data_IF_701841283932
#
_entry.id   IF_701841283932
#
_cell.length_a   1.000
_cell.length_b   1.000
_cell.length_c   1.000
_cell.angle_alpha   90.00
_cell.angle_beta   90.00
_cell.angle_gamma   90.00
#
_symmetry.space_group_name_H-M   'P 1'
#
loop_
_entity.id
_entity.type
_entity.pdbx_description
1 polymer ?
#
# COMPACT_ATOMS: atom_id res chain seq x y z
N UNK A 1 7.42 13.73 -2.38
CA UNK A 1 7.49 13.44 -1.23
C UNK A 1 9.00 13.52 -1.50
N UNK A 2 10.48 13.30 -0.30
CA UNK A 2 11.08 13.42 -0.49
C UNK A 2 11.43 11.96 0.40
N UNK A 3 12.24 11.00 -0.62
CA UNK A 3 12.27 9.00 0.40
C UNK A 3 13.45 8.67 0.27
N UNK A 4 13.94 8.32 1.23
CA UNK A 4 15.23 7.18 1.35
C UNK A 4 14.51 6.22 1.52
N UNK A 5 15.72 5.69 0.78
CA UNK A 5 14.87 3.86 0.22
C UNK A 5 16.61 3.23 0.48
N UNK A 6 16.48 2.18 1.62
CA UNK A 6 17.67 1.55 2.53
C UNK A 6 17.48 0.21 1.46
N UNK A 7 18.13 -0.63 0.93
CA UNK A 7 18.09 -1.67 0.69
C UNK A 7 19.05 -2.29 2.25
N UNK A 8 17.99 -3.44 2.87
CA UNK A 8 18.89 -4.33 4.03
C UNK A 8 19.73 -4.99 3.77
N UNK A 9 21.07 -4.80 5.12
CA UNK A 9 21.92 -5.60 4.81
C UNK A 9 23.14 -5.02 3.82
N UNK A 10 24.28 -5.25 3.97
CA UNK A 10 25.64 -5.06 3.08
C UNK A 10 25.29 -6.13 1.85
N UNK A 11 26.15 -6.27 1.02
CA UNK A 11 26.60 -6.86 0.06
C UNK A 11 28.11 -7.81 0.33
N UNK A 12 28.65 -7.32 0.88
CA UNK A 12 30.07 -7.51 1.40
C UNK A 12 30.64 -7.41 3.07
N UNK A 13 31.54 -7.80 3.74
CA UNK A 13 31.96 -7.36 4.66
C UNK A 13 30.83 -8.09 5.86
N UNK A 14 30.40 -7.40 6.76
CA UNK A 14 29.73 -7.62 7.99
C UNK A 14 28.28 -7.53 7.46
N UNK A 15 27.38 -7.79 7.95
CA UNK A 15 26.16 -7.91 8.56
C UNK A 15 24.99 -7.72 6.59
N UNK A 16 25.83 -9.17 6.12
CA UNK A 16 25.10 -9.53 4.45
C UNK A 16 23.60 -10.01 4.72
N UNK A 17 23.05 -10.31 5.68
CA UNK A 17 21.81 -10.79 5.83
C UNK A 17 21.19 -12.37 6.10
N UNK A 18 20.31 -12.74 6.17
CA UNK A 18 19.85 -13.85 6.19
C UNK A 18 20.21 -14.72 5.10
N UNK A 19 20.31 -16.04 4.98
CA UNK A 19 20.56 -17.16 3.79
C UNK A 19 19.76 -18.12 4.18
N UNK A 20 18.68 -18.69 3.16
CA UNK A 20 17.91 -19.23 2.90
C UNK A 20 17.91 -19.88 1.24
N UNK A 21 16.51 -20.18 1.00
CA UNK A 21 16.14 -20.73 -0.30
C UNK A 21 16.50 -19.25 -1.05
N UNK A 22 16.60 -17.43 -1.11
CA UNK A 22 17.03 -16.97 -1.39
C UNK A 22 18.16 -16.14 0.00
N UNK A 23 18.81 -15.39 -0.61
CA UNK A 23 19.42 -14.35 0.33
C UNK A 23 19.18 -13.17 0.61
N UNK A 24 19.16 -12.74 1.67
CA UNK A 24 18.49 -11.33 1.88
C UNK A 24 19.09 -10.33 1.69
N UNK A 25 20.44 -10.36 1.62
CA UNK A 25 21.38 -8.78 1.41
C UNK A 25 21.28 -8.79 -0.42
N UNK A 26 21.16 -9.81 -1.75
CA UNK A 26 20.82 -9.83 -2.76
C UNK A 26 19.39 -9.74 -3.18
N UNK A 27 18.27 -10.25 -2.45
CA UNK A 27 17.16 -9.58 -3.16
C UNK A 27 16.29 -8.41 -2.61
N UNK A 28 17.03 -8.20 -1.49
CA UNK A 28 16.74 -6.59 -0.82
C UNK A 28 17.38 -5.22 -2.06
N UNK A 29 18.44 -5.73 -2.80
CA UNK A 29 18.60 -4.41 -3.83
C UNK A 29 17.68 -5.12 -5.10
N UNK A 30 17.10 -5.87 -5.46
CA UNK A 30 16.05 -6.07 -6.18
C UNK A 30 14.98 -5.74 -6.05
N UNK A 31 14.27 -5.92 -4.51
CA UNK A 31 12.98 -4.59 -4.48
C UNK A 31 13.47 -3.47 -4.00
N UNK A 32 14.57 -2.89 -3.67
CA UNK A 32 14.77 -1.82 -3.28
C UNK A 32 15.13 -0.78 -4.36
N UNK A 33 15.32 -1.44 -5.47
CA UNK A 33 16.20 -0.34 -6.78
C UNK A 33 14.84 -0.49 -7.51
N UNK A 34 13.80 -1.68 -7.32
CA UNK A 34 12.86 -1.35 -8.31
C UNK A 34 11.16 -0.29 -7.53
N UNK A 35 11.32 -0.34 -5.76
CA UNK A 35 11.20 0.89 -5.54
C UNK A 35 11.63 2.19 -5.42
N UNK A 36 12.68 2.46 -5.75
CA UNK A 36 13.31 3.37 -6.09
C UNK A 36 13.15 4.33 -7.26
N UNK A 37 12.87 3.09 -8.61
CA UNK A 37 12.88 3.37 -9.57
C UNK A 37 10.68 3.70 -9.90
N UNK A 38 9.99 2.66 -9.07
CA UNK A 38 8.75 3.45 -9.17
C UNK A 38 8.50 4.85 -8.66
N UNK A 39 9.20 5.08 -7.13
CA UNK A 39 8.88 6.36 -6.19
C UNK A 39 9.31 7.51 -7.39
N UNK A 40 10.31 7.23 -8.17
CA UNK A 40 11.11 8.59 -8.85
C UNK A 40 10.02 8.88 -10.47
N UNK A 41 9.31 7.50 -10.52
CA UNK A 41 8.05 7.69 -11.79
C UNK A 41 6.80 8.74 -11.26
N UNK A 42 6.92 8.41 -9.83
CA UNK A 42 5.82 8.92 -9.31
C UNK A 42 5.82 10.27 -8.38
N UNK A 43 7.06 11.13 -9.38
CA UNK A 43 7.71 12.29 -8.90
C UNK A 43 8.24 12.30 -7.55
N UNK A 44 8.47 11.48 -7.10
CA UNK A 44 9.26 11.75 -5.63
C UNK A 44 10.50 12.18 -6.02
N UNK A 45 11.22 12.63 -4.88
CA UNK A 45 12.68 12.91 -4.77
C UNK A 45 12.98 11.61 -4.20
N UNK A 46 14.18 11.07 -4.81
CA UNK A 46 14.48 9.58 -3.85
C UNK A 46 16.20 9.20 -4.25
N UNK A 47 16.33 9.07 -2.47
CA UNK A 47 17.76 8.92 -2.43
C UNK A 47 17.84 7.44 -2.00
N UNK A 48 19.00 7.26 -2.37
CA UNK A 48 19.78 5.85 -1.64
C UNK A 48 20.13 5.73 -0.59
N UNK A 49 19.44 5.11 0.24
CA UNK A 49 20.58 4.84 2.14
C UNK A 49 20.67 3.28 1.99
N UNK A 50 21.43 2.70 1.20
CA UNK A 50 21.56 1.59 0.81
C UNK A 50 23.22 1.74 1.37
N UNK A 51 24.09 0.43 2.02
CA UNK A 51 25.48 0.77 2.30
C UNK A 51 25.77 -0.77 2.11
N UNK A 52 26.85 -0.79 0.73
CA UNK A 52 26.94 -2.32 0.33
C UNK A 52 28.87 -3.05 0.77
N UNK A 53 29.15 -2.18 1.51
CA UNK A 53 30.10 -2.76 2.26
C UNK A 53 30.07 -1.70 3.81
N UNK A 54 30.87 -2.87 5.05
CA UNK A 54 31.22 -2.39 6.46
C UNK A 54 32.02 -3.54 7.10
N UNK A 55 33.34 -3.22 7.18
CA UNK A 55 33.55 -3.77 8.68
C UNK A 55 32.79 -4.82 9.89
N UNK A 56 31.56 -3.95 10.20
CA UNK A 56 31.00 -4.46 11.18
C UNK A 56 29.66 -4.17 11.07
N UNK A 57 28.60 -4.84 11.38
CA UNK A 57 27.23 -4.36 11.79
C UNK A 57 26.83 -3.46 12.19
N UNK A 58 27.20 -2.86 13.05
CA UNK A 58 27.34 -1.39 14.18
C UNK A 58 27.75 -0.35 13.26
N UNK A 59 28.67 -0.57 12.33
CA UNK A 59 29.16 0.37 11.42
C UNK A 59 28.26 0.71 9.97
N UNK A 60 27.52 -0.92 9.66
CA UNK A 60 26.60 -0.62 8.54
C UNK A 60 25.46 0.16 8.90
N UNK A 61 24.45 0.16 10.38
CA UNK A 61 23.68 0.33 10.55
C UNK A 61 23.96 1.99 11.34
N UNK A 62 25.10 2.22 11.43
CA UNK A 62 25.48 3.54 11.47
C UNK A 62 25.59 4.71 10.37
N UNK A 63 26.33 4.06 9.46
CA UNK A 63 26.12 4.65 7.95
C UNK A 63 24.62 4.65 7.29
N UNK A 64 23.85 3.73 7.57
CA UNK A 64 22.36 3.80 6.54
C UNK A 64 21.49 5.02 7.54
N UNK A 65 22.13 5.50 8.71
CA UNK A 65 21.57 6.32 9.18
C UNK A 65 22.09 7.89 9.29
N UNK A 66 22.97 7.74 8.93
CA UNK A 66 23.80 8.84 8.50
C UNK A 66 23.49 9.21 7.03
N UNK A 67 23.50 8.59 5.75
CA UNK A 67 22.97 8.68 4.54
C UNK A 67 21.21 9.21 4.78
N UNK A 68 20.17 8.76 5.63
CA UNK A 68 19.36 8.50 5.72
C UNK A 68 19.10 10.49 6.42
N UNK A 69 20.01 10.60 7.56
CA UNK A 69 19.47 11.70 8.26
C UNK A 69 20.37 13.27 7.31
N UNK A 70 21.20 13.00 6.91
CA UNK A 70 21.94 13.99 5.80
C UNK A 70 20.77 14.73 4.94
N UNK A 71 19.53 14.18 4.56
CA UNK A 71 18.79 14.89 3.90
C UNK A 71 17.02 14.63 5.10
N UNK A 72 16.47 16.17 4.61
CA UNK A 72 15.54 16.38 5.10
C UNK A 72 13.97 15.44 4.87
N UNK A 73 14.25 14.21 5.07
CA UNK A 73 13.37 13.23 4.08
C UNK A 73 11.74 13.31 4.72
N UNK A 74 10.58 13.25 4.28
CA UNK A 74 9.22 12.67 4.55
C UNK A 74 9.09 11.68 4.97
N UNK A 75 10.03 10.43 4.53
CA UNK A 75 9.56 9.15 4.88
C UNK A 75 11.11 8.23 4.55
N UNK A 76 11.71 7.30 5.38
CA UNK A 76 12.84 6.77 5.49
C UNK A 76 12.02 4.90 5.00
N UNK A 77 12.64 4.03 4.29
CA UNK A 77 12.06 2.59 4.24
C UNK A 77 13.35 2.30 3.87
N UNK A 78 12.91 1.39 5.48
CA UNK A 78 14.21 -0.08 4.76
C UNK A 78 13.59 -1.34 3.90
N UNK A 79 14.04 -2.15 3.43
CA UNK A 79 13.95 -3.29 2.67
C UNK A 79 14.24 -4.29 3.11
N UNK A 80 13.54 -5.20 4.05
CA UNK A 80 14.42 -6.76 4.65
C UNK A 80 13.71 -7.81 4.26
N UNK A 81 14.31 -9.50 4.68
CA UNK A 81 13.32 -10.25 4.34
C UNK A 81 14.04 -11.20 5.69
N UNK A 82 12.59 -11.72 6.21
CA UNK A 82 12.63 -12.51 7.76
C UNK A 82 13.21 -13.91 7.54
N UNK A 83 13.94 -14.68 8.92
CA UNK A 83 14.24 -15.93 8.90
C UNK A 83 13.80 -16.27 9.96
N UNK A 84 13.83 -17.66 10.39
CA UNK A 84 13.72 -18.66 11.67
C UNK A 84 12.29 -19.45 11.45
N UNK A 85 11.84 -19.97 9.83
CA UNK A 85 10.65 -20.64 9.79
C UNK A 85 9.35 -20.14 9.86
N UNK A 86 9.24 -18.73 9.78
CA UNK A 86 7.92 -18.19 9.65
C UNK A 86 7.08 -17.56 8.20
N UNK A 87 6.20 -17.01 8.25
CA UNK A 87 5.41 -16.88 7.15
C UNK A 87 4.43 -15.87 6.78
N UNK A 88 4.46 -14.76 6.16
CA UNK A 88 4.08 -14.01 5.93
C UNK A 88 4.80 -12.53 6.04
N UNK A 89 4.59 -11.45 5.98
CA UNK A 89 4.80 -9.58 5.42
C UNK A 89 4.41 -9.52 7.16
N UNK A 90 5.68 -8.42 7.26
CA UNK A 90 5.44 -7.68 8.54
C UNK A 90 5.60 -5.88 8.54
N UNK A 91 5.87 -4.95 8.84
CA UNK A 91 6.20 -3.97 8.56
C UNK A 91 6.33 -3.52 10.38
N UNK A 92 7.71 -3.05 10.36
CA UNK A 92 8.05 -2.50 11.89
C UNK A 92 7.95 -0.65 12.14
N UNK A 93 8.19 -0.47 12.53
CA UNK A 93 7.65 1.23 12.95
C UNK A 93 7.79 1.69 13.89
N UNK A 94 8.26 2.92 14.70
CA UNK A 94 8.99 3.71 15.64
C UNK A 94 7.84 3.26 16.84
N UNK A 95 7.87 2.41 18.06
CA UNK A 95 7.25 2.46 19.02
C UNK A 95 5.46 1.84 18.47
N UNK A 96 5.57 0.93 17.33
CA UNK A 96 4.65 0.60 16.59
C UNK A 96 3.51 1.25 15.88
N UNK A 97 3.75 2.73 15.93
CA UNK A 97 2.77 3.64 15.35
C UNK A 97 1.89 2.78 13.94
N UNK A 98 1.05 2.93 13.84
CA UNK A 98 0.00 2.39 12.83
C UNK A 98 0.11 3.34 11.90
N UNK A 99 0.92 3.98 11.05
CA UNK A 99 0.69 4.48 10.00
C UNK A 99 0.26 3.93 9.20
N UNK A 100 -0.64 4.63 8.32
CA UNK A 100 -1.71 3.94 7.08
C UNK A 100 -0.73 3.25 6.12
N UNK A 101 0.12 4.59 5.54
CA UNK A 101 1.39 4.23 4.67
C UNK A 101 1.83 2.34 4.96
N UNK A 102 1.94 2.38 5.91
CA UNK A 102 2.66 0.72 6.31
C UNK A 102 1.52 -0.26 7.05
N UNK A 103 0.44 -0.52 6.94
CA UNK A 103 -0.69 -0.93 7.27
C UNK A 103 -1.53 -1.11 5.77
N UNK A 104 -0.82 -0.27 4.91
CA UNK A 104 -1.44 -0.91 3.38
C UNK A 104 -0.37 -1.17 2.66
N UNK A 105 1.06 -1.18 3.06
CA UNK A 105 2.33 -2.09 2.54
C UNK A 105 1.94 -3.89 2.77
N UNK A 106 1.61 -3.86 4.24
CA UNK A 106 1.24 -4.75 4.77
C UNK A 106 -0.24 -5.44 4.11
N UNK A 107 -1.00 -4.97 3.83
CA UNK A 107 -2.30 -5.16 2.77
C UNK A 107 -1.83 -5.83 1.27
N UNK A 108 -1.25 -4.32 0.74
CA UNK A 108 -0.75 -4.65 -0.33
C UNK A 108 -0.02 -6.31 -0.72
N UNK A 109 0.97 -6.54 0.06
CA UNK A 109 1.89 -7.37 -0.21
C UNK A 109 1.08 -8.46 0.50
N UNK A 110 0.15 -8.93 1.28
CA UNK A 110 -0.43 -10.06 1.33
C UNK A 110 -1.55 -10.52 0.59
N UNK A 111 -2.33 -9.22 -0.38
CA UNK A 111 -3.20 -9.43 -1.78
C UNK A 111 -2.33 -10.41 -2.62
N UNK A 112 -1.10 -10.19 -3.09
CA UNK A 112 -0.12 -11.25 -3.45
C UNK A 112 0.03 -12.81 -2.70
N UNK A 113 -0.71 -12.97 -1.84
CA UNK A 113 -0.96 -14.80 -1.20
C UNK A 113 -0.02 -14.40 -0.22
N UNK A 114 0.31 -13.66 0.32
CA UNK A 114 1.39 -13.59 1.99
C UNK A 114 0.68 -13.40 2.81
N UNK A 115 0.83 -13.74 4.26
CA UNK A 115 -0.25 -14.28 5.19
C UNK A 115 0.03 -12.52 6.12
N UNK A 116 -1.15 -11.78 6.38
CA UNK A 116 -0.80 -10.31 7.03
C UNK A 116 -0.18 -10.52 8.19
N UNK A 117 0.62 -9.68 9.26
CA UNK A 117 1.36 -10.15 10.23
C UNK A 117 1.21 -8.75 11.32
N UNK A 118 1.28 -7.71 10.01
CA UNK A 118 0.86 -6.25 11.00
C UNK A 118 1.62 -5.23 10.80
N UNK A 119 1.39 -4.63 11.48
CA UNK A 119 2.70 -3.48 11.79
C UNK A 119 3.07 -3.23 13.41
N UNK A 120 3.96 -3.38 13.45
CA UNK A 120 4.83 -3.97 15.10
C UNK A 120 5.62 -2.83 15.55
N UNK A 121 6.13 -2.87 17.33
CA UNK A 121 6.85 -2.28 17.65
C UNK A 121 8.35 -2.54 16.96
N UNK A 122 9.11 -1.46 16.64
CA UNK A 122 10.50 -1.38 15.79
C UNK A 122 11.87 -0.83 16.62
N UNK A 123 11.10 0.02 18.16
CA UNK A 123 11.78 0.64 18.83
C UNK A 123 13.07 0.22 19.27
N UNK A 124 13.43 -1.52 18.71
CA UNK A 124 14.58 -2.04 19.11
C UNK A 124 15.69 -1.93 18.17
N UNK A 125 15.07 -1.74 17.00
CA UNK A 125 15.76 -1.72 15.73
C UNK A 125 16.36 -0.48 15.43
N UNK A 126 17.76 -0.32 15.01
CA UNK A 126 18.43 0.61 15.34
C UNK A 126 18.26 1.90 14.00
N UNK A 127 17.83 1.74 12.99
CA UNK A 127 17.77 2.23 11.78
C UNK A 127 15.75 2.84 12.15
N UNK A 128 15.02 2.11 12.90
CA UNK A 128 14.06 3.02 13.21
C UNK A 128 14.33 3.93 13.88
N UNK A 129 14.81 3.78 15.18
CA UNK A 129 15.11 4.38 16.62
C UNK A 129 15.71 5.49 16.47
N UNK A 130 16.76 5.72 14.78
CA UNK A 130 17.98 6.45 14.92
C UNK A 130 17.85 7.73 13.85
N UNK A 131 16.72 6.86 12.90
CA UNK A 131 16.42 8.31 11.51
C UNK A 131 15.53 9.13 12.11
N UNK A 132 15.50 9.95 11.73
CA UNK A 132 14.60 11.14 12.00
C UNK A 132 13.80 11.48 11.75
N UNK A 133 13.30 11.02 10.39
CA UNK A 133 12.16 11.44 9.40
C UNK A 133 11.40 10.02 9.93
N UNK A 134 10.03 9.97 9.47
CA UNK A 134 9.02 8.99 9.51
C UNK A 134 9.62 7.89 8.79
N UNK A 135 9.76 6.63 9.84
CA UNK A 135 10.82 5.57 9.27
C UNK A 135 10.03 4.50 9.60
N UNK A 136 10.16 3.37 8.30
CA UNK A 136 9.51 2.41 8.16
C UNK A 136 10.57 1.13 7.82
N UNK A 137 10.64 -0.32 8.32
CA UNK A 137 11.06 -1.62 7.88
C UNK A 137 10.52 -2.65 7.80
N UNK A 138 10.56 -3.11 6.20
CA UNK A 138 9.59 -3.90 5.65
C UNK A 138 10.12 -5.16 5.77
N UNK A 139 9.49 -6.33 6.29
CA UNK A 139 10.03 -7.36 6.23
C UNK A 139 8.99 -8.11 4.95
N UNK A 140 9.35 -8.29 3.90
CA UNK A 140 8.76 -8.67 3.07
C UNK A 140 8.38 -10.15 3.11
N UNK A 141 8.93 -11.00 3.31
CA UNK A 141 8.43 -12.61 2.97
C UNK A 141 9.78 -13.42 4.25
N UNK A 142 9.86 -14.46 4.75
CA UNK A 142 10.47 -15.64 5.24
C UNK A 142 11.37 -16.24 4.02
N UNK A 143 12.78 -15.85 4.03
CA UNK A 143 13.47 -16.51 3.36
C UNK A 143 14.15 -17.87 3.70
N UNK A 144 13.67 -18.53 4.06
CA UNK A 144 13.91 -20.10 4.51
C UNK A 144 12.72 -21.11 5.02
N UNK A 145 11.95 -20.33 4.20
CA UNK A 145 10.31 -21.13 4.10
C UNK A 145 10.15 -21.22 2.86
N UNK A 146 8.95 -21.81 2.64
CA UNK A 146 8.07 -21.52 0.98
C UNK A 146 7.58 -20.32 0.82
N UNK A 147 7.14 -19.31 1.51
CA UNK A 147 7.94 -17.91 1.24
C UNK A 147 8.72 -17.22 0.53
N UNK A 148 9.57 -17.90 0.45
CA UNK A 148 10.77 -17.58 -0.90
C UNK A 148 10.23 -17.85 -2.04
N UNK A 149 9.97 -19.26 -1.84
CA UNK A 149 9.42 -20.09 -3.20
C UNK A 149 8.12 -19.30 -3.96
N UNK A 150 7.12 -18.68 -3.04
CA UNK A 150 6.18 -17.76 -3.39
C UNK A 150 6.86 -16.41 -3.98
N UNK A 151 7.48 -15.91 -3.10
CA UNK A 151 8.41 -14.67 -3.27
C UNK A 151 8.81 -14.88 -4.78
N UNK A 152 9.79 -15.91 -5.58
CA UNK A 152 10.09 -16.25 -6.52
C UNK A 152 9.53 -15.93 -7.77
N UNK A 153 8.21 -16.41 -7.31
CA UNK A 153 6.64 -16.57 -8.28
C UNK A 153 6.39 -15.71 -8.66
N UNK A 154 6.26 -14.66 -7.77
CA UNK A 154 5.48 -13.22 -7.24
C UNK A 154 6.19 -12.31 -8.12
N UNK A 155 7.67 -12.23 -8.23
CA UNK A 155 8.20 -11.80 -8.60
C UNK A 155 8.66 -10.35 -7.71
N UNK A 156 9.79 -9.91 -7.38
CA UNK A 156 10.60 -8.83 -6.59
C UNK A 156 9.37 -7.58 -7.19
N UNK A 157 9.11 -7.62 -8.51
CA UNK A 157 8.88 -5.97 -8.98
C UNK A 157 7.50 -5.74 -8.67
N UNK A 158 6.69 -6.71 -8.16
CA UNK A 158 5.06 -7.58 -7.72
C UNK A 158 5.00 -6.28 -6.51
N UNK A 159 6.16 -6.95 -5.55
CA UNK A 159 6.63 -6.31 -4.08
C UNK A 159 6.82 -5.37 -4.17
N UNK A 160 7.70 -4.65 -5.01
CA UNK A 160 8.09 -3.43 -5.19
C UNK A 160 6.84 -2.46 -5.19
N UNK A 161 5.81 -2.51 -6.41
CA UNK A 161 4.94 -1.55 -6.70
C UNK A 161 4.04 -1.79 -5.53
N UNK A 162 3.45 -3.11 -5.16
CA UNK A 162 2.68 -3.27 -3.43
C UNK A 162 3.39 -2.56 -2.57
N UNK A 163 4.82 -1.95 -2.28
CA UNK A 163 5.09 -1.20 -1.32
C UNK A 163 4.91 0.43 -1.45
N UNK A 164 4.99 0.76 -3.20
CA UNK A 164 4.65 2.23 -3.28
C UNK A 164 3.71 2.13 -3.65
N UNK A 165 2.55 1.42 -4.02
CA UNK A 165 1.03 1.96 -4.22
C UNK A 165 0.65 2.46 -2.68
N UNK A 166 1.36 1.68 -1.41
CA UNK A 166 0.16 2.11 -0.47
C UNK A 166 0.69 3.31 -0.28
N UNK A 167 1.88 3.68 -0.79
CA UNK A 167 2.41 5.44 -0.57
C UNK A 167 1.68 6.37 -1.26
N UNK A 168 1.34 6.31 -2.52
CA UNK A 168 0.32 6.82 -3.14
C UNK A 168 -0.86 7.60 -2.49
N UNK A 169 -1.48 6.38 -2.48
CA UNK A 169 -2.72 7.21 -1.38
C UNK A 169 -2.64 8.08 -0.39
N UNK A 170 -1.71 9.00 -0.13
CA UNK A 170 -1.58 9.84 0.84
C UNK A 170 -0.37 11.02 0.43
N UNK A 171 -0.63 11.42 -0.99
CA UNK A 171 0.04 11.93 -1.34
C UNK A 171 -1.04 13.60 -1.50
N UNK A 172 -0.66 14.52 -1.54
CA UNK A 172 -1.51 15.52 -1.15
C UNK A 172 -2.04 16.30 -2.74
N UNK A 173 -2.70 17.04 -2.54
CA UNK A 173 -3.45 17.17 -3.84
C UNK A 173 -2.93 18.61 -4.93
N UNK A 174 -2.82 17.79 -6.25
CA UNK A 174 -3.66 19.22 -7.48
C UNK A 174 -1.69 19.83 -7.85
N UNK A 175 -2.23 20.40 -8.96
CA UNK A 175 -3.11 20.19 -10.03
C UNK A 175 -2.39 19.54 -11.41
N UNK A 176 -3.59 19.38 -12.33
CA UNK A 176 -3.10 18.38 -13.92
C UNK A 176 -3.09 18.83 -15.48
N UNK A 177 -2.18 18.55 -15.71
CA UNK A 177 -1.88 18.91 -17.37
C UNK A 177 -1.60 17.23 -18.32
N UNK A 178 -2.55 17.73 -19.62
CA UNK A 178 -2.26 15.85 -20.28
C UNK A 178 -1.58 16.65 -21.53
N UNK A 179 -0.58 15.67 -22.43
CA UNK A 179 -0.95 15.45 -23.65
C UNK A 179 -0.66 14.17 -24.49
N UNK A 180 -0.68 13.95 -25.17
CA UNK A 180 -0.45 13.54 -26.46
C UNK A 180 0.28 13.02 -27.71
N UNK A 181 0.72 11.56 -28.14
CA UNK A 181 0.00 10.54 -27.98
C UNK A 181 0.93 9.48 -28.15
N UNK A 182 1.42 8.38 -28.65
CA UNK A 182 1.23 7.60 -29.98
C UNK A 182 1.25 5.85 -29.25
N UNK A 183 0.66 5.02 -30.68
CA UNK A 183 0.56 3.73 -30.44
C UNK A 183 1.31 3.17 -31.27
N UNK A 184 1.87 1.65 -31.63
CA UNK A 184 1.19 0.72 -31.12
C UNK A 184 2.21 -0.37 -30.52
N UNK A 185 1.87 -0.87 -29.19
CA UNK A 185 2.68 -2.36 -28.91
C UNK A 185 1.37 -2.75 -27.76
N UNK A 186 1.24 -4.24 -27.66
CA UNK A 186 0.32 -5.26 -26.68
C UNK A 186 1.42 -4.77 -25.33
N UNK A 187 0.92 -3.96 -24.37
CA UNK A 187 1.07 -4.32 -22.65
C UNK A 187 0.05 -4.15 -21.85
N UNK A 188 -0.40 -5.08 -21.22
CA UNK A 188 -1.65 -4.82 -20.35
C UNK A 188 -1.14 -3.25 -19.16
N UNK A 189 -1.38 -2.41 -18.94
CA UNK A 189 -1.01 -1.44 -17.92
C UNK A 189 -2.16 -1.00 -16.94
N UNK A 190 -2.87 -1.43 -16.19
CA UNK A 190 -3.82 -0.89 -15.26
C UNK A 190 -4.07 0.23 -14.44
N UNK A 191 -4.33 1.41 -15.04
CA UNK A 191 -4.17 2.28 -14.77
C UNK A 191 -5.26 2.49 -14.04
N UNK A 192 -6.02 2.03 -12.84
CA UNK A 192 -6.94 2.67 -11.97
C UNK A 192 -7.17 1.95 -10.63
N UNK A 193 -7.48 2.29 -9.66
CA UNK A 193 -8.38 2.43 -8.58
C UNK A 193 -8.91 0.45 -8.20
N UNK A 194 -8.26 -0.12 -7.45
CA UNK A 194 -8.70 -1.35 -7.11
C UNK A 194 -10.01 -1.60 -6.52
N UNK A 195 -10.31 -0.45 -5.59
CA UNK A 195 -11.65 -0.63 -4.94
C UNK A 195 -12.93 0.07 -6.13
N UNK A 196 -12.41 0.57 -7.08
CA UNK A 196 -12.95 0.86 -8.15
C UNK A 196 -13.25 -0.37 -9.05
N UNK A 197 -12.03 -0.92 -9.07
CA UNK A 197 -11.93 -2.36 -9.66
C UNK A 197 -13.12 -3.52 -10.10
N UNK A 198 -13.30 -3.71 -8.01
CA UNK A 198 -13.84 -4.47 -7.23
C UNK A 198 -15.23 -4.10 -7.54
N UNK A 199 -15.57 -2.76 -7.31
CA UNK A 199 -16.65 -2.21 -7.62
C UNK A 199 -17.54 -2.02 -8.83
N UNK A 200 -16.70 -2.04 -9.82
CA UNK A 200 -17.32 -2.25 -11.49
C UNK A 200 -17.21 -3.70 -11.79
N UNK A 201 -16.53 -4.86 -11.20
CA UNK A 201 -16.54 -5.96 -11.32
C UNK A 201 -18.08 -6.48 -10.56
N UNK A 202 -18.24 -5.89 -9.02
CA UNK A 202 -19.44 -6.56 -8.51
C UNK A 202 -20.45 -5.89 -8.70
N UNK A 203 -20.62 -5.12 -9.87
CA UNK A 203 -21.89 -4.59 -10.26
C UNK A 203 -22.38 -5.10 -12.04
N UNK A 204 -21.03 -5.41 -12.45
CA UNK A 204 -21.10 -6.54 -13.18
C UNK A 204 -21.89 -7.77 -12.91
N UNK A 205 -21.63 -8.38 -11.77
CA UNK A 205 -21.49 -9.66 -11.31
C UNK A 205 -22.98 -9.67 -11.10
N UNK A 206 -23.56 -8.74 -10.43
CA UNK A 206 -24.88 -8.25 -9.66
C UNK A 206 -26.06 -7.94 -10.93
N UNK A 207 -25.34 -7.60 -12.10
CA UNK A 207 -26.12 -7.48 -13.24
C UNK A 207 -26.93 -6.14 -13.26
N UNK A 208 -26.34 -5.00 -12.74
CA UNK A 208 -26.22 -3.66 -12.25
C UNK A 208 -25.55 -2.52 -13.87
N UNK A 209 -24.46 -3.04 -14.30
CA UNK A 209 -23.73 -2.54 -15.30
C UNK A 209 -23.37 -4.07 -16.38
N UNK A 210 -23.02 -3.34 -17.17
CA UNK A 210 -21.99 -4.29 -18.21
C UNK A 210 -20.66 -3.54 -19.09
N UNK A 211 -19.76 -2.85 -17.67
CA UNK A 211 -19.02 -1.79 -18.30
C UNK A 211 -17.77 -2.26 -18.20
N UNK A 212 -16.88 -1.62 -18.36
CA UNK A 212 -15.36 -2.38 -18.68
C UNK A 212 -14.81 -2.28 -16.96
N UNK A 213 -13.93 -3.24 -16.44
CA UNK A 213 -13.34 -3.32 -15.29
C UNK A 213 -12.02 -3.12 -15.35
N UNK A 214 -11.91 -1.67 -15.45
CA UNK A 214 -10.84 -0.89 -15.63
C UNK A 214 -10.32 -0.21 -14.36
N UNK A 215 -11.13 0.00 -13.74
CA UNK A 215 -10.45 0.54 -12.08
C UNK A 215 -10.66 2.31 -11.82
N UNK A 216 -11.54 2.75 -13.45
CA UNK A 216 -11.41 4.13 -13.77
C UNK A 216 -12.79 4.88 -12.94
N UNK A 217 -12.90 5.54 -11.83
CA UNK A 217 -13.84 6.14 -11.22
C UNK A 217 -14.31 7.01 -12.90
N UNK A 218 -15.63 6.90 -13.39
CA UNK A 218 -16.74 7.64 -14.04
C UNK A 218 -17.76 7.50 -14.65
N UNK A 219 -18.52 8.22 -15.25
CA UNK A 219 -20.04 8.28 -15.31
C UNK A 219 -20.79 6.40 -15.50
N UNK A 220 -19.69 5.68 -16.33
CA UNK A 220 -20.24 4.36 -16.60
C UNK A 220 -20.17 3.91 -14.91
N UNK A 221 -19.42 3.92 -14.27
CA UNK A 221 -19.04 3.65 -12.84
C UNK A 221 -20.06 3.70 -11.98
N UNK A 222 -20.24 5.42 -12.28
CA UNK A 222 -21.29 5.81 -11.32
C UNK A 222 -23.40 5.50 -11.44
N UNK A 223 -23.30 5.27 -12.99
CA UNK A 223 -24.31 4.44 -13.26
C UNK A 223 -24.80 3.53 -12.93
N UNK A 224 -23.85 2.45 -12.76
CA UNK A 224 -23.89 1.20 -12.70
C UNK A 224 -24.10 1.17 -10.88
N UNK A 225 -23.66 1.99 -10.00
CA UNK A 225 -23.69 1.79 -8.55
C UNK A 225 -25.06 1.64 -8.30
N UNK A 226 -26.08 0.44 -7.40
CA UNK A 226 -27.22 0.99 -7.21
C UNK A 226 -27.19 1.46 -5.98
N UNK A 227 -28.42 1.64 -5.60
CA UNK A 227 -29.01 2.39 -4.43
C UNK A 227 -29.02 1.57 -3.19
N UNK A 228 -28.19 1.80 -2.16
CA UNK A 228 -27.95 1.05 -1.32
C UNK A 228 -28.14 1.41 0.19
N UNK A 229 -29.03 0.88 1.09
CA UNK A 229 -29.89 1.69 2.37
C UNK A 229 -30.17 0.80 3.71
N UNK A 230 -30.08 1.09 4.67
CA UNK A 230 -30.29 0.15 6.01
C UNK A 230 -31.21 -1.09 5.69
N UNK A 231 -30.46 -2.07 5.67
CA UNK A 231 -31.27 -3.55 5.44
C UNK A 231 -30.68 -4.32 4.50
N UNK A 232 -29.64 -3.41 3.52
CA UNK A 232 -28.73 -4.18 2.11
C UNK A 232 -27.62 -4.99 2.75
N UNK A 233 -27.80 -5.73 2.17
CA UNK A 233 -26.04 -7.13 2.42
C UNK A 233 -25.52 -7.42 1.31
N UNK A 234 -24.69 -8.41 1.64
CA UNK A 234 -23.42 -8.44 0.44
C UNK A 234 -22.25 -7.80 -0.35
N UNK A 235 -21.65 -8.43 -1.06
CA UNK A 235 -20.20 -7.59 -1.78
C UNK A 235 -20.85 -6.21 -1.85
N UNK A 236 -21.54 -6.02 -2.49
CA UNK A 236 -21.67 -3.85 -2.38
C UNK A 236 -21.97 -3.00 -1.41
N UNK A 237 -22.25 -3.33 -0.02
CA UNK A 237 -22.73 -3.23 0.94
C UNK A 237 -21.68 -3.30 1.46
N UNK A 238 -20.41 -4.06 1.36
CA UNK A 238 -19.17 -4.23 2.15
C UNK A 238 -18.00 -3.28 1.17
N UNK A 239 -17.97 -3.06 0.11
CA UNK A 239 -17.23 -2.53 0.00
C UNK A 239 -17.78 -1.00 -0.03
N UNK A 240 -19.31 -0.45 -0.04
CA UNK A 240 -19.36 0.82 0.89
C UNK A 240 -18.92 0.75 2.14
N UNK A 241 -19.01 -0.24 3.05
CA UNK A 241 -18.01 -0.13 4.25
C UNK A 241 -16.80 0.31 4.09
N UNK A 242 -16.17 -0.74 3.41
CA UNK A 242 -14.80 -0.80 3.05
C UNK A 242 -14.38 1.03 2.70
N UNK A 243 -14.64 1.63 1.70
CA UNK A 243 -14.67 2.98 1.35
C UNK A 243 -14.96 3.87 2.58
N UNK A 244 -16.08 3.94 3.19
CA UNK A 244 -16.61 4.82 4.55
C UNK A 244 -15.11 4.42 5.72
N UNK A 245 -14.98 3.47 5.77
CA UNK A 245 -14.11 3.45 7.28
C UNK A 245 -12.58 3.96 6.50
N UNK A 246 -12.11 3.49 5.03
CA UNK A 246 -11.06 4.19 4.15
C UNK A 246 -10.74 6.03 4.29
N UNK A 247 -12.39 6.42 4.12
CA UNK A 247 -12.73 8.02 4.40
C UNK A 247 -12.43 8.41 5.95
N UNK A 248 -12.36 7.36 7.40
CA UNK A 248 -12.75 7.86 8.50
C UNK A 248 -13.99 7.34 9.14
N UNK A 249 -14.78 7.19 8.34
CA UNK A 249 -16.43 7.18 9.19
C UNK A 249 -16.43 5.80 9.59
N UNK A 250 -16.61 5.50 10.74
CA UNK A 250 -16.52 4.39 11.40
C UNK A 250 -18.42 3.55 11.36
N UNK A 251 -18.13 2.92 10.12
CA UNK A 251 -19.04 1.85 10.22
C UNK A 251 -19.73 0.66 11.19
N UNK A 252 -18.67 0.55 12.76
CA UNK A 252 -19.28 -0.61 13.04
C UNK A 252 -18.84 -1.71 12.96
N UNK A 253 -17.60 -1.93 11.50
CA UNK A 253 -17.87 -3.02 11.20
C UNK A 253 -17.39 -3.27 9.71
N UNK A 254 -16.72 -3.94 8.61
CA UNK A 254 -17.01 -4.25 7.39
C UNK A 254 -17.47 -6.00 7.28
N UNK A 255 -18.51 -6.12 7.76
CA UNK A 255 -19.56 -7.32 7.74
C UNK A 255 -20.46 -7.57 6.54
N UNK A 256 -20.49 -6.92 5.57
CA UNK A 256 -21.26 -6.57 4.62
C UNK A 256 -22.93 -6.49 4.66
N UNK A 257 -23.05 -5.61 6.23
CA UNK A 257 -24.41 -5.40 6.18
C UNK A 257 -24.84 -4.02 6.64
N UNK A 258 -25.57 -3.50 5.92
CA UNK A 258 -26.34 -2.72 6.08
C UNK A 258 -26.87 -2.15 8.01
N UNK A 259 -26.15 -2.27 8.53
CA UNK A 259 -26.80 -1.95 9.76
C UNK A 259 -27.02 -0.23 10.37
N UNK A 260 -27.18 -0.40 11.59
CA UNK A 260 -27.30 1.27 12.56
C UNK A 260 -25.91 1.98 12.33
N UNK A 261 -24.82 1.53 12.27
CA UNK A 261 -23.08 1.86 11.99
C UNK A 261 -23.25 2.46 10.97
N UNK A 262 -23.58 1.27 9.85
CA UNK A 262 -23.47 1.92 8.42
C UNK A 262 -23.80 2.93 8.03
N UNK A 263 -25.26 3.00 8.99
CA UNK A 263 -26.34 4.23 8.47
C UNK A 263 -25.75 5.61 8.95
N UNK A 264 -24.90 5.78 10.42
CA UNK A 264 -24.11 6.46 10.97
C UNK A 264 -23.28 6.51 9.84
N UNK A 265 -22.66 6.41 9.86
CA UNK A 265 -21.41 6.53 8.47
C UNK A 265 -21.89 7.27 7.42
N UNK A 266 -22.72 6.50 6.81
CA UNK A 266 -23.54 7.26 5.65
C UNK A 266 -23.63 8.79 5.89
N UNK A 267 -24.15 8.95 6.99
CA UNK A 267 -24.62 10.43 7.65
C UNK A 267 -24.06 11.41 7.82
N UNK A 268 -22.69 10.87 8.36
CA UNK A 268 -21.74 11.61 8.77
C UNK A 268 -20.73 11.93 7.65
N UNK A 269 -20.41 11.09 6.41
CA UNK A 269 -19.82 11.12 5.06
C UNK A 269 -20.99 12.03 3.85
N UNK A 270 -22.25 12.37 4.07
CA UNK A 270 -23.26 12.88 3.53
C UNK A 270 -22.71 14.47 3.87
N UNK A 271 -23.51 14.60 5.14
CA UNK A 271 -22.75 15.86 5.92
C UNK A 271 -21.15 16.79 5.87
N UNK A 272 -19.93 15.72 5.70
CA UNK A 272 -19.14 16.59 5.48
C UNK A 272 -18.81 16.68 3.84
N UNK A 273 -19.57 15.93 3.36
CA UNK A 273 -19.97 16.36 1.56
C UNK A 273 -21.10 17.23 1.19
N UNK A 274 -21.69 17.95 1.68
CA UNK A 274 -22.81 18.95 1.43
C UNK A 274 -23.87 18.08 0.84
N UNK A 275 -24.08 17.38 0.94
CA UNK A 275 -24.94 16.26 0.68
C UNK A 275 -26.30 16.15 1.78
N UNK A 276 -27.37 16.43 1.33
CA UNK A 276 -28.60 15.51 1.78
C UNK A 276 -28.02 14.09 3.06
N UNK A 277 -28.36 14.20 4.19
CA UNK A 277 -28.18 13.70 5.56
C UNK A 277 -29.20 12.54 5.73
N UNK A 278 -29.61 11.64 4.29
CA UNK A 278 -31.22 10.57 4.37
C UNK A 278 -30.35 9.75 5.22
N UNK A 279 -29.09 9.14 4.91
CA UNK A 279 -28.53 7.67 5.59
C UNK A 279 -28.30 6.93 4.26
N UNK A 280 -28.68 7.43 2.71
CA UNK A 280 -28.82 6.47 1.69
C UNK A 280 -27.85 6.71 0.49
N UNK A 281 -27.40 5.97 0.40
CA UNK A 281 -26.43 5.60 -0.35
C UNK A 281 -26.91 6.20 -2.47
N UNK A 282 -27.45 7.06 -2.85
CA UNK A 282 -28.18 7.06 -4.13
C UNK A 282 -26.80 7.57 -4.77
N UNK A 283 -27.04 7.97 -5.92
CA UNK A 283 -26.21 8.31 -7.02
C UNK A 283 -25.34 9.71 -6.75
N UNK A 284 -25.62 10.69 -5.58
CA UNK A 284 -24.86 11.79 -5.47
C UNK A 284 -23.94 11.53 -4.09
N UNK A 285 -24.37 10.32 -3.39
CA UNK A 285 -23.33 9.78 -2.37
C UNK A 285 -22.39 9.30 -2.89
N UNK A 286 -22.56 7.81 -3.92
CA UNK A 286 -22.17 7.19 -4.83
C UNK A 286 -20.84 8.51 -5.61
N UNK A 287 -21.25 9.53 -6.25
CA UNK A 287 -20.27 10.30 -6.99
C UNK A 287 -19.45 10.91 -5.80
N UNK A 288 -19.56 11.03 -4.66
CA UNK A 288 -18.51 11.46 -3.94
C UNK A 288 -18.04 10.38 -3.34
N UNK A 289 -17.96 9.13 -3.19
CA UNK A 289 -17.05 7.64 -3.14
C UNK A 289 -16.09 7.58 -4.09
N UNK A 290 -17.01 7.86 -4.86
CA UNK A 290 -15.86 7.63 -6.12
C UNK A 290 -14.84 8.73 -6.75
N UNK A 291 -15.16 9.91 -5.77
CA UNK A 291 -14.37 11.12 -6.17
C UNK A 291 -14.67 11.70 -7.23
N UNK A 292 -15.76 11.67 -7.83
CA UNK A 292 -16.65 12.53 -8.75
C UNK A 292 -17.60 13.81 -8.51
#
# INVERSE_FOLDING_TARGET
MKIGVNDGHTLRGAGTGAVGIIKEGEHTRLVGEEVRRLLKERGNTVYNCTVDYAATTNESLRLVVQQANREDLDWFIAIHFNAGGGKGVEVYTYEGRQYQDAIDVCNNIATLGFNNRGVKAGTGLYVIRKTIAKSMLIEVCFVDTEDANKYLSVGYKAIAKAIVDALDNHIASAPTVNTNTSSPVQINTSKGDDWVRRLQQECNNQGFSKQAVDGIPGPATLAGCPTVRKGAQGNITKLLQERLVTLGYNTNGVDGIFGNGTKNAVIAFQKSKGLSADGIVGANTWRKLLNL
#
